data_IF_355378483293
#
_entry.id   IF_355378483293
#
_cell.length_a   1.000
_cell.length_b   1.000
_cell.length_c   1.000
_cell.angle_alpha   90.00
_cell.angle_beta   90.00
_cell.angle_gamma   90.00
#
_symmetry.space_group_name_H-M   'P 1'
#
loop_
_entity.id
_entity.type
_entity.pdbx_description
1 polymer ?
#
# COMPACT_ATOMS: atom_id res chain seq x y z
N UNK A 1 22.51 -30.40 -15.57
CA UNK A 1 22.38 -29.25 -15.52
C UNK A 1 21.72 -28.33 -16.72
N UNK A 2 20.52 -28.03 -15.85
CA UNK A 2 19.07 -27.51 -16.62
C UNK A 2 19.33 -26.37 -16.99
N UNK A 3 19.36 -26.27 -18.15
CA UNK A 3 19.09 -24.69 -18.96
C UNK A 3 17.72 -24.41 -18.39
N UNK A 4 18.41 -22.87 -18.39
CA UNK A 4 17.19 -21.98 -18.05
C UNK A 4 16.66 -21.61 -19.11
N UNK A 5 15.02 -21.76 -19.18
CA UNK A 5 14.60 -21.38 -20.12
C UNK A 5 14.55 -19.86 -20.13
N UNK A 6 14.77 -19.54 -21.99
CA UNK A 6 14.66 -18.24 -22.38
C UNK A 6 13.56 -17.21 -21.45
N UNK A 7 14.23 -16.47 -21.05
CA UNK A 7 12.74 -15.15 -20.57
C UNK A 7 12.05 -14.76 -21.77
N UNK A 8 10.98 -14.87 -21.72
CA UNK A 8 10.31 -14.28 -22.80
C UNK A 8 9.99 -12.98 -22.04
N UNK A 9 10.26 -12.09 -22.90
CA UNK A 9 9.83 -10.57 -22.14
C UNK A 9 8.61 -10.07 -22.91
N UNK A 10 7.87 -10.92 -21.96
CA UNK A 10 6.26 -10.16 -22.31
C UNK A 10 6.50 -8.27 -22.32
N UNK A 11 6.05 -7.82 -23.91
CA UNK A 11 5.75 -6.53 -23.44
C UNK A 11 4.01 -5.78 -23.53
N UNK A 12 3.65 -5.52 -22.42
CA UNK A 12 2.64 -5.13 -21.86
C UNK A 12 2.19 -3.70 -22.89
N UNK A 13 0.58 -3.88 -23.37
CA UNK A 13 0.35 -2.63 -23.47
C UNK A 13 -0.23 -1.64 -22.93
N UNK A 14 -0.48 -0.36 -23.20
CA UNK A 14 -0.92 0.64 -22.64
C UNK A 14 -2.25 0.43 -21.35
N UNK A 15 -3.03 -0.60 -21.97
CA UNK A 15 -4.63 -0.78 -21.40
C UNK A 15 -4.02 -1.75 -20.01
N UNK A 16 -3.39 -2.89 -20.32
CA UNK A 16 -2.49 -3.91 -19.76
C UNK A 16 -1.86 -3.35 -18.48
N UNK A 17 -1.12 -2.18 -18.93
CA UNK A 17 -0.57 -1.60 -17.58
C UNK A 17 -1.13 -0.72 -16.87
N UNK A 18 -2.29 -0.14 -17.38
CA UNK A 18 -3.40 0.77 -16.86
C UNK A 18 -4.14 -0.15 -15.43
N UNK A 19 -4.47 -1.40 -16.32
CA UNK A 19 -5.68 -2.25 -15.16
C UNK A 19 -4.81 -2.82 -14.40
N UNK A 20 -3.53 -2.92 -14.44
CA UNK A 20 -2.34 -3.67 -13.41
C UNK A 20 -1.90 -2.43 -12.28
N UNK A 21 -1.92 -1.10 -12.54
CA UNK A 21 -1.79 -0.14 -11.97
C UNK A 21 -3.01 -0.06 -11.00
N UNK A 22 -4.16 0.23 -11.71
CA UNK A 22 -5.62 0.07 -10.67
C UNK A 22 -5.78 -0.91 -9.97
N UNK A 23 -5.77 -2.10 -10.25
CA UNK A 23 -5.81 -3.11 -9.61
C UNK A 23 -4.72 -3.01 -8.34
N UNK A 24 -3.25 -2.68 -8.67
CA UNK A 24 -2.39 -2.83 -7.35
C UNK A 24 -2.88 -1.47 -6.38
N UNK A 25 -3.44 -0.56 -6.66
CA UNK A 25 -4.35 0.40 -5.99
C UNK A 25 -5.07 0.24 -5.17
N UNK A 26 -5.82 -0.55 -5.89
CA UNK A 26 -6.93 -1.21 -5.24
C UNK A 26 -6.82 -1.93 -3.90
N UNK A 27 -5.69 -3.10 -4.39
CA UNK A 27 -5.39 -3.75 -3.51
C UNK A 27 -4.52 -3.43 -2.17
N UNK A 28 -3.74 -1.97 -2.95
CA UNK A 28 -2.49 -1.33 -1.63
C UNK A 28 -3.76 -0.55 -0.63
N UNK A 29 -5.19 -0.46 -1.15
CA UNK A 29 -6.06 0.70 -0.17
C UNK A 29 -6.53 -0.58 1.11
N UNK A 30 -6.53 -1.53 1.05
CA UNK A 30 -6.57 -3.07 1.93
C UNK A 30 -5.48 -2.63 3.22
N UNK A 31 -4.16 -1.96 2.44
CA UNK A 31 -3.37 -2.25 3.64
C UNK A 31 -2.93 -0.82 4.23
N UNK A 32 -3.78 0.06 3.74
CA UNK A 32 -3.42 1.41 3.80
C UNK A 32 -4.71 1.69 4.94
N UNK A 33 -6.04 1.12 4.88
CA UNK A 33 -6.85 1.20 5.79
C UNK A 33 -6.97 1.02 6.88
N UNK A 34 -6.44 -0.75 6.60
CA UNK A 34 -6.49 -1.66 8.06
C UNK A 34 -5.01 -1.88 8.95
N UNK A 35 -4.26 -1.72 8.10
CA UNK A 35 -2.89 -2.10 8.60
C UNK A 35 -2.19 -0.60 9.43
N UNK A 36 -3.09 -0.57 10.46
CA UNK A 36 -2.41 0.62 10.83
C UNK A 36 -2.20 1.27 12.73
N UNK A 37 -2.26 2.09 12.95
CA UNK A 37 -2.11 1.78 14.62
C UNK A 37 -3.08 0.99 15.38
N UNK A 38 -3.95 1.23 15.18
CA UNK A 38 -4.85 0.27 15.65
C UNK A 38 -4.99 -1.11 16.08
N UNK A 39 -4.30 -1.64 15.07
CA UNK A 39 -3.71 -2.68 14.63
C UNK A 39 -2.43 -2.94 14.71
N UNK A 40 -1.79 -2.44 15.72
CA UNK A 40 -0.66 -2.14 15.57
C UNK A 40 0.18 -2.67 14.19
N UNK A 41 0.13 -2.18 13.46
CA UNK A 41 0.74 -1.87 12.10
C UNK A 41 0.86 -3.70 11.52
N UNK A 42 -0.09 -4.34 11.75
CA UNK A 42 -0.46 -5.33 11.23
C UNK A 42 -1.65 -5.87 10.37
N UNK A 43 -1.59 -6.02 9.29
CA UNK A 43 -2.42 -6.37 8.25
C UNK A 43 -3.50 -7.45 9.19
N UNK A 44 -4.93 -7.08 8.97
CA UNK A 44 -6.01 -7.91 9.80
C UNK A 44 -6.30 -9.30 8.36
N UNK A 45 -6.63 -10.59 8.75
CA UNK A 45 -6.79 -11.39 8.30
C UNK A 45 -7.90 -10.78 6.88
N UNK A 46 -8.67 -10.73 7.10
CA UNK A 46 -9.61 -10.43 6.26
C UNK A 46 -10.01 -8.95 6.32
N UNK A 47 -11.42 -8.58 5.28
CA UNK A 47 -12.46 -7.26 5.65
C UNK A 47 -13.50 -8.14 4.80
N UNK A 48 -14.38 -8.06 5.71
CA UNK A 48 -15.83 -9.19 4.85
C UNK A 48 -16.83 -8.08 4.90
N UNK A 49 -17.14 -7.63 3.65
CA UNK A 49 -18.23 -6.74 3.33
C UNK A 49 -19.92 -6.95 3.70
N UNK A 50 -20.26 -8.17 3.49
CA UNK A 50 -21.39 -9.21 3.38
C UNK A 50 -20.86 -10.39 4.21
N UNK A 51 -22.39 -10.29 5.42
CA UNK A 51 -23.47 -9.78 5.58
C UNK A 51 -23.94 -8.43 5.97
N UNK A 52 -22.92 -8.36 6.72
CA UNK A 52 -22.30 -6.44 7.28
C UNK A 52 -20.76 -6.82 7.37
N UNK A 53 -20.21 -5.48 7.44
CA UNK A 53 -18.91 -4.81 7.32
C UNK A 53 -18.28 -5.15 8.70
N UNK A 54 -17.06 -6.41 8.42
CA UNK A 54 -16.46 -7.06 9.31
C UNK A 54 -15.18 -7.01 8.99
N UNK A 55 -14.42 -6.25 10.22
CA UNK A 55 -11.90 -6.92 9.91
C UNK A 55 -12.20 -8.21 10.95
N UNK A 56 -11.64 -8.73 10.27
CA UNK A 56 -11.06 -10.48 10.96
C UNK A 56 -9.58 -9.66 12.12
N UNK A 57 -9.64 -9.27 12.75
CA UNK A 57 -9.17 -8.55 13.73
C UNK A 57 -7.52 -9.76 14.47
N UNK A 58 -7.47 -10.74 13.30
CA UNK A 58 -6.41 -11.66 13.29
C UNK A 58 -5.20 -11.78 12.06
N UNK A 59 -4.29 -11.65 12.48
CA UNK A 59 -2.72 -11.64 11.77
C UNK A 59 -2.40 -13.30 11.66
N UNK A 60 -1.49 -13.83 10.47
CA UNK A 60 -0.58 -14.93 10.35
C UNK A 60 1.08 -14.20 10.00
N UNK A 61 2.25 -14.88 10.36
CA UNK A 61 3.14 -14.30 9.71
C UNK A 61 3.66 -14.51 8.02
N UNK A 62 2.45 -15.35 7.48
CA UNK A 62 2.18 -15.20 5.49
C UNK A 62 1.58 -13.73 5.57
N UNK A 63 0.31 -12.99 6.08
CA UNK A 63 -0.17 -11.62 6.23
C UNK A 63 0.92 -10.94 6.67
N UNK A 64 1.54 -10.83 7.31
CA UNK A 64 2.66 -9.82 7.66
C UNK A 64 3.56 -9.65 7.00
N UNK A 65 4.51 -10.64 6.83
CA UNK A 65 5.03 -10.54 5.45
C UNK A 65 4.47 -10.28 4.12
N UNK A 66 3.18 -10.19 3.44
CA UNK A 66 2.55 -9.60 2.67
C UNK A 66 2.33 -8.37 2.82
N UNK A 67 2.16 -7.87 3.97
CA UNK A 67 2.18 -6.45 4.17
C UNK A 67 3.04 -5.33 4.48
N UNK A 68 3.92 -6.23 4.44
CA UNK A 68 5.77 -5.72 4.07
C UNK A 68 6.25 -5.57 2.80
N UNK A 69 5.67 -6.70 1.97
CA UNK A 69 5.91 -6.25 -0.03
C UNK A 69 5.04 -5.40 -0.30
N UNK A 70 3.86 -5.33 0.44
CA UNK A 70 2.81 -4.34 -0.29
C UNK A 70 3.14 -2.91 0.04
N UNK A 71 3.86 -2.38 1.26
CA UNK A 71 4.47 -1.60 1.24
C UNK A 71 5.46 -1.32 0.76
N UNK A 72 6.55 -1.72 0.45
CA UNK A 72 7.60 -1.88 -0.71
C UNK A 72 7.07 -1.57 -1.76
N UNK A 73 5.57 -2.41 -2.15
CA UNK A 73 5.26 -1.96 -3.56
C UNK A 73 5.02 -0.81 -3.72
N UNK A 74 4.03 -0.49 -2.57
CA UNK A 74 3.23 0.89 -2.50
C UNK A 74 4.29 2.10 -3.20
N UNK A 75 5.50 1.71 -2.68
CA UNK A 75 6.58 2.72 -2.80
C UNK A 75 6.90 2.70 -4.45
N UNK A 76 7.33 1.80 -5.07
CA UNK A 76 7.47 1.35 -6.28
C UNK A 76 6.00 1.86 -7.08
N UNK A 77 5.31 1.82 -6.54
CA UNK A 77 3.78 2.65 -7.93
C UNK A 77 3.82 3.77 -7.32
N UNK A 78 4.04 4.73 -6.13
CA UNK A 78 4.55 5.94 -5.93
C UNK A 78 3.20 6.29 -4.91
N UNK A 79 2.56 4.89 -4.67
CA UNK A 79 1.19 5.39 -3.49
C UNK A 79 1.67 6.01 -1.95
N UNK A 80 3.16 5.42 -1.30
CA UNK A 80 3.66 6.29 -0.29
C UNK A 80 5.34 6.33 -0.65
N UNK A 81 5.43 7.97 0.11
CA UNK A 81 6.94 8.25 -0.23
C UNK A 81 7.75 7.63 0.42
N UNK A 82 9.05 7.30 0.70
CA UNK A 82 9.99 6.26 0.91
C UNK A 82 10.29 6.26 2.70
N UNK A 83 10.02 7.53 3.28
CA UNK A 83 9.79 8.16 4.48
C UNK A 83 8.96 7.39 5.32
N UNK A 84 7.56 7.57 4.47
CA UNK A 84 6.29 6.20 5.30
C UNK A 84 6.40 5.04 5.42
N UNK A 85 7.30 4.62 4.18
CA UNK A 85 7.75 2.81 4.17
C UNK A 85 7.93 2.82 4.94
N UNK A 86 9.82 3.66 5.00
CA UNK A 86 10.66 2.86 6.51
C UNK A 86 10.03 3.05 7.61
N UNK A 87 8.57 4.11 8.12
CA UNK A 87 8.02 4.41 9.29
C UNK A 87 7.01 3.04 9.44
N UNK A 88 6.37 3.05 8.56
CA UNK A 88 5.22 1.57 8.65
C UNK A 88 5.71 0.55 8.82
N UNK A 89 7.10 0.31 8.15
CA UNK A 89 7.99 -1.41 7.95
C UNK A 89 8.57 -1.34 9.12
N UNK A 90 9.12 0.10 10.05
CA UNK A 90 9.31 -0.04 11.16
C UNK A 90 9.02 -0.47 12.60
N UNK A 91 7.40 0.04 12.16
CA UNK A 91 6.42 -0.33 13.16
C UNK A 91 5.61 -1.25 13.37
N UNK A 92 5.68 -2.31 12.04
CA UNK A 92 5.23 -3.55 11.88
C UNK A 92 6.42 -4.14 12.65
N UNK A 93 7.92 -4.30 12.04
CA UNK A 93 8.59 -5.08 13.21
C UNK A 93 9.12 -4.66 14.70
N UNK A 94 8.64 -3.45 15.03
CA UNK A 94 8.51 -2.92 16.73
C UNK A 94 7.09 -4.59 16.43
N UNK A 95 6.23 -4.39 16.14
CA UNK A 95 5.08 -4.96 16.80
C UNK A 95 5.53 -6.85 16.45
N UNK A 96 6.42 -6.88 15.84
CA UNK A 96 6.87 -8.34 15.84
C UNK A 96 7.55 -8.73 16.87
N UNK A 97 8.20 -7.69 17.36
CA UNK A 97 9.66 -8.10 18.21
C UNK A 97 8.56 -7.90 20.01
N UNK A 98 7.11 -7.36 19.76
CA UNK A 98 6.63 -7.97 20.98
C UNK A 98 6.01 -9.49 21.09
N UNK A 99 5.47 -9.82 19.79
CA UNK A 99 4.75 -10.90 20.32
C UNK A 99 5.30 -11.60 20.56
N UNK A 100 4.91 -12.86 20.97
CA UNK A 100 5.44 -14.32 22.26
C UNK A 100 5.49 -14.86 20.68
N UNK A 101 7.30 -15.61 20.98
CA UNK A 101 7.82 -16.26 19.62
C UNK A 101 7.89 -18.10 20.01
N UNK A 102 8.02 -19.07 19.86
CA UNK A 102 8.24 -20.18 20.15
C UNK A 102 9.36 -20.74 19.52
N UNK A 103 10.51 -20.90 19.95
CA UNK A 103 12.23 -20.98 19.75
C UNK A 103 11.87 -20.00 18.09
N UNK A 104 12.01 -19.10 18.55
CA UNK A 104 11.94 -18.22 17.32
C UNK A 104 11.26 -17.85 16.54
N UNK A 105 10.17 -18.92 16.27
CA UNK A 105 9.15 -18.81 14.99
C UNK A 105 7.98 -17.67 16.05
N UNK A 106 7.52 -17.73 14.84
CA UNK A 106 6.03 -17.05 15.66
C UNK A 106 5.13 -17.87 15.13
N UNK A 107 3.49 -18.01 16.61
CA UNK A 107 3.19 -18.63 16.26
C UNK A 107 2.20 -18.87 14.71
N UNK A 108 0.48 -19.04 14.23
CA UNK A 108 0.40 -19.02 13.34
C UNK A 108 -0.46 -18.20 13.35
N UNK A 109 -1.58 -17.91 14.49
CA UNK A 109 -2.31 -16.35 14.45
C UNK A 109 -2.13 -16.03 15.68
N UNK A 110 -2.33 -14.86 15.36
CA UNK A 110 -2.10 -13.51 16.81
C UNK A 110 -3.67 -12.65 16.29
N UNK A 111 -3.85 -12.33 17.47
CA UNK A 111 -4.90 -10.79 17.52
C UNK A 111 -4.05 -9.57 17.00
N UNK A 112 -4.79 -8.88 16.27
CA UNK A 112 -3.79 -7.63 15.99
C UNK A 112 -3.66 -6.57 16.81
N UNK A 113 -4.59 -6.93 17.63
CA UNK A 113 -5.15 -5.39 18.55
C UNK A 113 -4.03 -5.86 20.04
N UNK A 114 -4.36 -7.09 20.62
CA UNK A 114 -3.37 -7.79 21.65
C UNK A 114 -2.70 -8.03 21.46
N UNK A 115 -1.61 -8.53 20.46
CA UNK A 115 -0.58 -9.16 20.09
C UNK A 115 -0.36 -10.52 20.58
N UNK A 116 -0.95 -11.40 20.72
CA UNK A 116 -1.84 -12.26 21.78
C UNK A 116 -1.88 -13.80 20.51
N UNK A 117 -1.03 -14.70 21.01
CA UNK A 117 -1.20 -15.87 20.10
C UNK A 117 -2.79 -16.51 20.40
N UNK A 118 -3.09 -16.39 19.32
CA UNK A 118 -4.97 -17.65 19.42
C UNK A 118 -4.44 -19.14 19.33
N UNK A 119 -5.80 -19.43 19.84
CA UNK A 119 -5.70 -20.79 20.28
C UNK A 119 -6.55 -21.71 19.09
N UNK A 120 -5.65 -22.71 18.58
CA UNK A 120 -5.00 -23.40 18.88
C UNK A 120 -3.40 -23.16 18.63
N UNK A 121 -2.44 -23.01 19.73
CA UNK A 121 -1.42 -22.21 19.43
C UNK A 121 -0.22 -23.75 18.75
N UNK A 122 0.08 -23.20 17.50
CA UNK A 122 1.01 -23.50 16.88
C UNK A 122 1.73 -23.16 15.59
N UNK A 123 3.31 -23.87 15.01
CA UNK A 123 4.00 -23.50 14.64
C UNK A 123 3.27 -23.38 13.05
N UNK A 124 3.08 -23.50 12.42
CA UNK A 124 3.35 -23.48 10.65
C UNK A 124 5.02 -23.38 9.99
N UNK A 125 5.18 -24.25 9.22
CA UNK A 125 6.32 -24.50 8.43
C UNK A 125 6.49 -23.61 7.22
N UNK A 126 4.84 -23.59 6.54
CA UNK A 126 4.64 -23.10 5.77
C UNK A 126 4.48 -20.91 6.10
N UNK A 127 3.94 -20.87 7.24
CA UNK A 127 3.99 -19.54 7.23
C UNK A 127 5.45 -18.73 7.76
N UNK A 128 6.19 -19.61 8.15
CA UNK A 128 7.25 -19.23 8.61
C UNK A 128 8.20 -19.04 7.51
N UNK A 129 8.36 -20.18 6.53
CA UNK A 129 9.02 -19.89 5.25
C UNK A 129 8.47 -18.96 4.60
N UNK A 130 7.33 -18.95 4.42
CA UNK A 130 7.06 -17.53 3.27
C UNK A 130 7.27 -16.22 4.59
N UNK A 131 7.21 -16.05 5.54
CA UNK A 131 7.85 -14.73 6.28
C UNK A 131 8.98 -14.63 5.70
N UNK A 132 9.84 -15.50 6.36
CA UNK A 132 11.38 -15.45 6.06
C UNK A 132 11.97 -15.39 4.89
N UNK A 133 11.43 -15.84 2.99
CA UNK A 133 11.25 -15.51 2.06
C UNK A 133 10.57 -13.56 1.68
N UNK A 134 9.35 -13.45 2.50
CA UNK A 134 9.41 -12.06 2.36
C UNK A 134 10.18 -11.32 3.11
N UNK A 135 10.80 -11.77 4.12
CA UNK A 135 12.11 -10.35 5.04
C UNK A 135 13.21 -10.45 3.93
N UNK A 136 13.83 -11.54 3.31
CA UNK A 136 14.53 -11.35 2.37
C UNK A 136 14.76 -10.57 1.67
N UNK A 137 12.80 -10.71 0.52
CA UNK A 137 12.91 -9.62 -0.18
C UNK A 137 13.10 -8.03 0.23
N UNK A 138 12.19 -8.18 1.74
CA UNK A 138 12.17 -7.02 1.88
C UNK A 138 13.67 -5.77 2.10
N UNK A 139 14.70 -7.19 2.64
CA UNK A 139 16.26 -6.38 2.99
C UNK A 139 16.48 -5.93 1.84
N UNK A 140 16.60 -6.46 0.33
CA UNK A 140 16.89 -6.22 -0.63
C UNK A 140 15.93 -5.08 -1.48
N UNK A 141 14.69 -5.45 -1.35
CA UNK A 141 14.09 -3.67 -1.81
C UNK A 141 14.53 -2.60 -0.59
N UNK A 142 14.60 -2.50 0.39
CA UNK A 142 15.63 -1.41 1.18
C UNK A 142 16.63 -0.92 0.87
N UNK A 143 17.32 -2.19 0.63
CA UNK A 143 18.88 -2.06 0.24
C UNK A 143 18.87 -1.04 -1.08
N UNK A 144 17.71 -1.51 -1.90
CA UNK A 144 18.06 -0.56 -3.15
C UNK A 144 17.46 0.65 -3.10
N UNK A 145 15.92 1.13 -2.16
CA UNK A 145 16.03 2.18 -2.21
C UNK A 145 16.74 3.08 -1.66
N UNK A 146 18.29 2.81 -0.66
CA UNK A 146 19.16 3.57 -0.67
C UNK A 146 20.06 4.37 -1.79
N UNK A 147 20.02 3.89 -3.27
CA UNK A 147 20.41 3.85 -4.12
C UNK A 147 19.10 5.06 -5.10
N UNK A 148 17.95 5.03 -4.68
CA UNK A 148 16.98 6.13 -5.02
C UNK A 148 17.12 7.17 -4.88
N UNK A 149 16.68 8.22 -5.53
CA UNK A 149 16.02 9.73 -5.57
C UNK A 149 15.51 9.79 -4.15
N UNK A 150 15.61 10.53 -2.67
CA UNK A 150 14.72 10.43 -1.70
C UNK A 150 13.12 10.67 -2.34
N UNK A 151 13.52 11.80 -3.26
CA UNK A 151 11.57 12.68 -3.86
C UNK A 151 11.87 11.89 -5.38
N UNK A 152 11.04 11.03 -6.15
CA UNK A 152 11.13 10.68 -7.26
C UNK A 152 9.54 11.20 -7.44
N UNK A 153 9.91 12.28 -8.12
CA UNK A 153 8.32 13.20 -8.40
C UNK A 153 7.31 12.53 -9.06
N UNK A 154 7.96 11.80 -10.45
CA UNK A 154 7.53 11.14 -11.35
C UNK A 154 6.47 10.24 -11.09
N UNK A 155 7.54 9.10 -10.18
CA UNK A 155 6.87 7.99 -9.52
C UNK A 155 5.68 8.40 -8.24
N UNK A 156 5.63 9.62 -7.55
CA UNK A 156 4.69 9.88 -6.80
C UNK A 156 3.87 10.67 -7.67
N UNK A 157 3.71 11.10 -8.93
CA UNK A 157 2.30 11.75 -9.78
C UNK A 157 1.76 10.64 -10.52
N UNK A 158 2.54 9.69 -10.91
CA UNK A 158 1.82 8.75 -11.58
C UNK A 158 1.10 7.65 -10.08
N UNK A 159 1.54 7.64 -9.46
CA UNK A 159 0.60 6.77 -8.31
C UNK A 159 -0.61 7.59 -7.58
N UNK A 160 -0.52 9.17 -7.84
CA UNK A 160 -1.98 10.15 -7.51
C UNK A 160 -2.78 9.99 -8.30
N UNK A 161 -2.46 9.86 -9.55
CA UNK A 161 -3.55 9.82 -11.10
C UNK A 161 -4.06 8.18 -10.79
N UNK A 162 -3.42 7.42 -10.51
CA UNK A 162 -4.12 6.15 -10.18
C UNK A 162 -4.99 6.37 -9.29
N UNK A 163 -5.00 6.95 -8.12
CA UNK A 163 -6.11 6.87 -6.99
C UNK A 163 -6.68 7.73 -7.96
N UNK A 164 -6.60 9.17 -8.30
CA UNK A 164 -7.75 9.74 -9.27
C UNK A 164 -8.67 9.30 -9.68
N UNK A 165 -7.92 8.02 -10.56
CA UNK A 165 -8.81 7.49 -11.70
C UNK A 165 -9.56 6.51 -11.00
N UNK A 166 -9.32 5.75 -9.61
CA UNK A 166 -9.70 5.13 -8.94
C UNK A 166 -11.49 5.51 -8.48
N UNK A 167 -10.80 7.27 -8.06
CA UNK A 167 -11.51 8.17 -7.32
C UNK A 167 -12.93 8.16 -8.16
N UNK A 168 -12.44 8.94 -9.83
CA UNK A 168 -13.70 8.91 -10.99
C UNK A 168 -14.28 7.93 -11.53
N UNK A 169 -13.65 6.79 -11.29
CA UNK A 169 -14.35 5.40 -11.56
C UNK A 169 -15.60 5.22 -10.16
N UNK A 170 -15.13 5.32 -9.42
CA UNK A 170 -16.27 5.29 -8.21
C UNK A 170 -17.42 5.98 -7.95
N UNK A 171 -17.33 7.63 -8.35
CA UNK A 171 -18.45 8.56 -8.45
C UNK A 171 -19.14 8.28 -10.01
N UNK A 172 -18.05 7.76 -10.65
CA UNK A 172 -19.13 7.62 -12.12
C UNK A 172 -19.26 8.87 -13.00
N UNK A 173 -20.27 9.54 -13.61
CA UNK A 173 -20.87 10.64 -14.05
C UNK A 173 -20.88 11.38 -12.67
N UNK A 174 -21.27 11.81 -11.78
CA UNK A 174 -21.73 12.23 -10.44
C UNK A 174 -19.66 13.01 -10.04
N UNK A 175 -18.75 12.46 -11.00
CA UNK A 175 -17.58 12.52 -9.92
C UNK A 175 -17.22 14.47 -10.42
N UNK A 176 -17.01 14.96 -9.00
CA UNK A 176 -17.03 16.11 -8.87
C UNK A 176 -16.04 17.15 -10.02
N UNK A 177 -16.03 18.17 -10.65
CA UNK A 177 -15.46 19.35 -11.83
C UNK A 177 -14.02 19.12 -10.89
N UNK A 178 -13.89 19.27 -9.91
CA UNK A 178 -12.62 19.32 -9.26
C UNK A 178 -11.78 18.09 -9.32
N UNK A 179 -12.65 17.17 -9.09
CA UNK A 179 -11.64 16.04 -9.58
C UNK A 179 -11.18 15.67 -10.44
N UNK A 180 -11.51 16.30 -11.62
CA UNK A 180 -11.18 15.83 -13.05
C UNK A 180 -10.12 16.96 -13.21
N UNK A 181 -9.81 18.17 -12.65
CA UNK A 181 -9.05 19.53 -13.01
C UNK A 181 -8.16 18.67 -12.50
N UNK A 182 -8.06 18.82 -10.81
CA UNK A 182 -6.83 17.68 -10.22
C UNK A 182 -6.34 16.36 -10.69
N UNK A 183 -7.03 16.08 -11.78
CA UNK A 183 -5.75 14.96 -12.53
C UNK A 183 -5.35 15.67 -13.64
N UNK A 184 -6.43 16.77 -14.16
CA UNK A 184 -5.64 17.04 -15.42
C UNK A 184 -4.14 18.00 -14.71
N UNK A 185 -3.71 18.92 -13.68
CA UNK A 185 -2.69 19.09 -12.92
C UNK A 185 -2.07 18.10 -13.00
N UNK A 186 -2.32 17.18 -12.90
CA UNK A 186 -1.29 16.22 -12.18
C UNK A 186 -0.73 15.43 -13.29
N UNK A 187 -1.59 15.35 -13.97
CA UNK A 187 -0.31 14.80 -15.47
C UNK A 187 -0.01 15.84 -16.29
N UNK A 188 -0.38 17.36 -16.24
CA UNK A 188 0.70 18.00 -16.74
C UNK A 188 2.06 18.06 -15.65
N UNK A 189 1.75 18.50 -13.95
CA UNK A 189 2.90 18.51 -13.22
C UNK A 189 4.06 17.15 -13.86
N UNK A 190 3.68 16.18 -14.59
CA UNK A 190 4.70 14.87 -15.23
C UNK A 190 6.11 15.94 -15.59
N UNK A 191 5.81 16.97 -16.51
CA UNK A 191 6.61 17.25 -17.43
C UNK A 191 7.26 18.82 -17.00
N UNK A 192 6.84 19.46 -15.81
CA UNK A 192 7.50 20.50 -15.34
C UNK A 192 9.09 20.10 -14.62
N UNK A 193 9.80 21.53 -14.78
CA UNK A 193 11.13 21.59 -14.28
C UNK A 193 10.63 21.61 -12.66
N UNK A 194 11.83 21.14 -12.17
CA UNK A 194 11.26 21.51 -10.40
C UNK A 194 11.26 22.62 -9.71
N UNK A 195 11.97 23.40 -10.76
CA UNK A 195 11.26 24.99 -10.01
C UNK A 195 10.01 25.49 -9.93
N UNK A 196 9.01 24.76 -11.19
CA UNK A 196 7.75 25.11 -11.37
C UNK A 196 6.65 24.37 -10.77
N UNK A 197 7.32 22.57 -10.44
CA UNK A 197 6.33 21.87 -10.08
C UNK A 197 6.11 21.63 -8.66
N UNK A 198 6.55 22.59 -7.49
CA UNK A 198 6.31 22.72 -6.60
C UNK A 198 5.45 23.78 -6.52
N UNK A 199 5.48 24.60 -7.18
CA UNK A 199 4.23 25.55 -6.85
C UNK A 199 2.59 25.08 -7.69
N UNK A 200 3.05 23.89 -8.69
CA UNK A 200 1.46 23.07 -9.13
C UNK A 200 1.31 22.12 -7.83
N UNK A 201 2.29 21.77 -7.51
CA UNK A 201 1.80 20.76 -5.87
C UNK A 201 0.73 21.48 -5.07
N UNK A 202 1.58 22.94 -4.50
CA UNK A 202 0.60 23.30 -3.89
C UNK A 202 -0.69 23.91 -3.91
N UNK A 203 -0.91 24.17 -5.45
CA UNK A 203 -1.83 24.71 -6.10
C UNK A 203 -2.73 22.61 -5.87
N UNK A 204 -2.31 22.43 -6.00
CA UNK A 204 -2.85 20.63 -6.32
C UNK A 204 -3.76 20.18 -4.91
N UNK A 205 -2.59 20.54 -3.95
CA UNK A 205 -2.87 20.53 -2.50
C UNK A 205 -4.25 21.15 -2.02
N UNK A 206 -4.00 22.45 -2.26
CA UNK A 206 -5.01 23.64 -1.96
C UNK A 206 -6.62 23.22 -2.51
N UNK A 207 -6.51 22.24 -3.70
CA UNK A 207 -8.03 21.73 -4.64
C UNK A 207 -8.20 20.05 -3.51
N UNK A 208 -7.28 19.86 -3.54
CA UNK A 208 -7.71 18.44 -2.66
C UNK A 208 -8.40 19.26 -0.90
N UNK A 209 -8.11 19.79 -0.25
CA UNK A 209 -8.14 20.43 0.79
C UNK A 209 -10.12 20.41 0.44
N UNK A 210 -10.33 21.46 -0.63
CA UNK A 210 -11.56 22.29 -1.38
C UNK A 210 -12.34 21.16 -1.57
N UNK A 211 -12.37 19.97 -2.09
CA UNK A 211 -12.80 18.77 -2.56
C UNK A 211 -13.00 18.38 -1.35
N UNK A 212 -12.48 18.02 -0.28
CA UNK A 212 -12.05 17.10 0.52
C UNK A 212 -13.85 18.22 1.79
N UNK A 213 -13.43 19.33 1.81
CA UNK A 213 -14.63 19.74 2.10
C UNK A 213 -15.99 19.88 2.09
N UNK A 214 -15.77 19.80 0.74
CA UNK A 214 -17.16 19.76 -0.16
C UNK A 214 -17.41 18.41 -0.03
N UNK A 215 -17.07 17.42 -0.13
CA UNK A 215 -17.64 16.39 0.14
C UNK A 215 -18.18 15.83 1.54
N UNK A 216 -17.27 16.51 2.51
CA UNK A 216 -17.71 16.50 3.92
C UNK A 216 -19.03 17.10 4.11
N UNK A 217 -19.18 17.93 3.01
CA UNK A 217 -20.99 18.59 3.88
C UNK A 217 -21.75 18.15 3.14
N UNK A 218 -21.61 17.49 1.47
CA UNK A 218 -22.80 16.92 0.64
C UNK A 218 -22.90 15.76 1.58
N UNK A 219 -21.60 14.87 2.64
CA UNK A 219 -22.21 13.75 3.06
C UNK A 219 -21.51 13.42 4.61
N UNK A 220 -22.24 14.26 5.31
CA UNK A 220 -21.85 14.49 6.69
C UNK A 220 -21.62 13.19 7.52
N UNK A 221 -22.34 11.61 7.03
CA UNK A 221 -21.62 10.57 7.48
C UNK A 221 -21.20 9.43 6.85
N UNK A 222 -19.89 9.99 6.31
CA UNK A 222 -18.54 9.19 5.84
C UNK A 222 -17.40 9.76 6.93
#
# INVERSE_FOLDING_TARGET
LSRQPARRTVSLNADQKQLLRQTSREIWAFFETFATAKENWLPPDNYQEIPQPTVAHRTSPTNIGLSLMANLTAWDFGYLPGGEVLQRVTLTLDSLDKMEHFRGHLFNWYDTRTLAPLNPRYVSSVDSGNMAGHLLTLREGLSAMRYQPVLNSEQLLAGLNDTLIILEKYWGQNAPTGLRLLRKHCLNAVSLPAGQLFGELKKMRAQCNHLTTQCAQENPLV
#
